data_IF_277151169772
#
_entry.id   IF_277151169772
#
_cell.length_a   1.000
_cell.length_b   1.000
_cell.length_c   1.000
_cell.angle_alpha   90.00
_cell.angle_beta   90.00
_cell.angle_gamma   90.00
#
_symmetry.space_group_name_H-M   'P 1'
#
loop_
_entity.id
_entity.type
_entity.pdbx_description
1 polymer ?
#
# COMPACT_ATOMS: atom_id res chain seq x y z
N UNK A 1 -20.44 -7.52 -3.07
CA UNK A 1 -21.48 -7.63 -4.65
C UNK A 1 -21.81 -6.06 -5.10
N UNK A 2 -21.94 -4.86 -4.65
CA UNK A 2 -22.04 -3.92 -5.44
C UNK A 2 -21.26 -3.47 -6.03
N UNK A 3 -19.53 -3.33 -6.22
CA UNK A 3 -18.61 -3.02 -6.96
C UNK A 3 -17.76 -3.68 -7.79
N UNK A 4 -18.72 -4.95 -7.54
CA UNK A 4 -18.11 -6.32 -8.70
C UNK A 4 -19.38 -6.64 -9.91
N UNK A 5 -20.83 -6.50 -9.48
CA UNK A 5 -21.70 -7.32 -10.15
C UNK A 5 -22.59 -5.81 -10.55
N UNK A 6 -22.92 -5.04 -9.66
CA UNK A 6 -24.25 -4.32 -9.91
C UNK A 6 -24.42 -2.53 -10.19
N UNK A 7 -22.58 -2.47 -9.93
CA UNK A 7 -22.20 -0.78 -10.58
C UNK A 7 -22.78 -1.09 -11.91
N UNK A 8 -23.64 -0.57 -12.71
CA UNK A 8 -24.37 -0.10 -14.03
C UNK A 8 -23.22 0.05 -15.12
N UNK A 9 -22.19 0.39 -14.06
CA UNK A 9 -20.95 0.51 -15.51
C UNK A 9 -20.59 -0.53 -16.59
N UNK A 10 -21.14 -0.35 -18.22
CA UNK A 10 -20.90 -1.28 -18.70
C UNK A 10 -19.61 -0.68 -20.19
N UNK A 11 -18.25 -0.59 -19.57
CA UNK A 11 -17.09 -0.28 -20.39
C UNK A 11 -16.54 -1.59 -21.01
N UNK A 12 -16.64 -1.79 -22.29
CA UNK A 12 -15.97 -2.84 -23.18
C UNK A 12 -14.19 -3.23 -22.56
N UNK A 13 -14.63 -4.61 -21.94
CA UNK A 13 -13.58 -5.04 -21.18
C UNK A 13 -12.23 -5.72 -21.82
N UNK A 14 -11.02 -5.81 -21.96
CA UNK A 14 -9.92 -6.27 -21.74
C UNK A 14 -10.52 -7.88 -22.63
N UNK A 15 -9.93 -8.23 -23.14
CA UNK A 15 -9.97 -10.06 -23.93
C UNK A 15 -9.75 -10.48 -22.73
N UNK A 16 -10.67 -11.54 -22.32
CA UNK A 16 -9.95 -12.35 -20.85
C UNK A 16 -9.39 -13.39 -21.72
N UNK A 17 -8.01 -13.60 -21.14
CA UNK A 17 -7.14 -14.70 -21.61
C UNK A 17 -7.12 -15.41 -20.20
N UNK A 18 -7.74 -17.30 -20.46
CA UNK A 18 -7.42 -18.00 -20.00
C UNK A 18 -5.92 -18.96 -19.82
N UNK A 19 -5.27 -19.19 -18.79
CA UNK A 19 -3.63 -19.85 -18.83
C UNK A 19 -3.88 -21.15 -19.16
N UNK A 20 -5.26 -21.83 -18.43
CA UNK A 20 -5.24 -23.32 -19.00
C UNK A 20 -5.63 -23.70 -19.90
N UNK A 21 -6.29 -22.28 -21.02
CA UNK A 21 -6.90 -22.23 -22.36
C UNK A 21 -6.33 -21.34 -23.17
N UNK A 22 -5.29 -20.96 -23.49
CA UNK A 22 -4.90 -20.27 -24.18
C UNK A 22 -5.37 -19.98 -26.06
N UNK A 23 -6.09 -21.02 -26.38
CA UNK A 23 -6.59 -21.64 -27.43
C UNK A 23 -8.39 -20.62 -27.49
N UNK A 24 -9.10 -21.00 -26.43
CA UNK A 24 -10.30 -20.35 -26.40
C UNK A 24 -10.04 -18.92 -26.75
N UNK A 25 -11.33 -18.21 -27.34
CA UNK A 25 -11.08 -16.98 -27.71
C UNK A 25 -12.59 -16.41 -26.80
N UNK A 26 -12.74 -15.88 -25.70
CA UNK A 26 -13.98 -15.88 -25.09
C UNK A 26 -14.36 -14.17 -26.19
N UNK A 27 -15.88 -14.21 -25.89
CA UNK A 27 -16.41 -13.08 -26.14
C UNK A 27 -15.96 -11.75 -25.78
N UNK A 28 -16.09 -10.57 -26.33
CA UNK A 28 -16.12 -9.56 -25.88
C UNK A 28 -17.05 -9.07 -24.96
N UNK A 29 -16.24 -8.93 -22.97
CA UNK A 29 -17.17 -8.81 -22.38
C UNK A 29 -17.82 -7.13 -22.15
N UNK A 30 -18.50 -6.84 -21.44
CA UNK A 30 -18.57 -5.04 -20.54
C UNK A 30 -19.18 -5.55 -19.29
N UNK A 31 -18.71 -4.53 -18.73
CA UNK A 31 -19.04 -4.31 -17.38
C UNK A 31 -17.70 -3.23 -16.49
N UNK A 32 -17.30 -3.45 -15.99
CA UNK A 32 -17.07 -2.79 -14.51
C UNK A 32 -15.22 -3.02 -14.85
N UNK A 33 -14.23 -1.71 -14.98
CA UNK A 33 -13.20 -1.95 -15.26
C UNK A 33 -12.16 -2.22 -13.93
N UNK A 34 -11.67 -3.00 -13.80
CA UNK A 34 -10.84 -3.64 -12.91
C UNK A 34 -10.37 -2.45 -11.60
N UNK A 35 -9.44 -1.56 -12.38
CA UNK A 35 -9.73 -0.09 -11.43
C UNK A 35 -10.36 0.99 -10.90
N UNK A 36 -11.61 0.84 -11.35
CA UNK A 36 -13.15 1.19 -10.86
C UNK A 36 -13.60 0.56 -9.72
N UNK A 37 -13.60 -0.96 -9.97
CA UNK A 37 -14.41 -2.04 -9.16
C UNK A 37 -13.45 -2.45 -7.65
N UNK A 38 -11.90 -2.41 -7.73
CA UNK A 38 -11.27 -1.96 -6.71
C UNK A 38 -11.38 -0.99 -6.01
N UNK A 39 -11.44 0.38 -6.48
CA UNK A 39 -11.22 1.29 -5.90
C UNK A 39 -13.03 1.59 -4.89
N UNK A 40 -14.23 1.58 -5.88
CA UNK A 40 -15.09 1.17 -5.29
C UNK A 40 -15.37 0.09 -4.15
N UNK A 41 -14.41 -0.61 -3.57
CA UNK A 41 -14.87 -1.66 -3.09
C UNK A 41 -14.04 -1.39 -2.00
N UNK A 42 -12.28 -0.55 -2.27
CA UNK A 42 -11.73 -0.17 -1.26
C UNK A 42 -12.81 1.15 -0.43
N UNK A 43 -13.15 1.93 -1.21
CA UNK A 43 -14.04 2.91 -0.42
C UNK A 43 -15.38 2.39 0.19
N UNK A 44 -15.90 1.33 -0.06
CA UNK A 44 -17.17 0.77 0.79
C UNK A 44 -16.27 0.18 1.97
N UNK A 45 -15.48 -0.41 2.00
CA UNK A 45 -14.71 -0.90 2.98
C UNK A 45 -14.35 0.30 4.22
N UNK A 46 -13.74 1.11 4.23
CA UNK A 46 -13.90 2.35 4.35
C UNK A 46 -15.01 2.68 4.99
N UNK A 47 -15.69 3.26 4.34
CA UNK A 47 -17.01 3.73 4.90
C UNK A 47 -17.19 2.98 5.74
N UNK A 48 -17.64 1.24 5.98
CA UNK A 48 -18.22 0.38 6.86
C UNK A 48 -17.34 0.37 8.24
N UNK A 49 -16.40 0.50 8.17
CA UNK A 49 -14.86 0.98 9.13
C UNK A 49 -15.28 2.14 9.89
N UNK A 50 -15.87 3.45 9.07
CA UNK A 50 -16.12 4.58 9.48
C UNK A 50 -17.61 4.70 10.22
N UNK A 51 -18.25 3.65 9.79
CA UNK A 51 -19.62 3.28 10.61
C UNK A 51 -19.37 2.23 12.07
N UNK A 52 -17.86 1.73 12.35
CA UNK A 52 -17.96 0.91 13.57
C UNK A 52 -17.08 2.29 14.12
N UNK A 53 -16.32 3.09 13.93
CA UNK A 53 -15.92 3.76 14.38
C UNK A 53 -16.07 4.75 15.37
N UNK A 54 -17.67 4.53 15.21
CA UNK A 54 -18.80 5.53 16.04
C UNK A 54 -18.48 4.98 17.63
N UNK A 55 -17.87 3.64 17.81
CA UNK A 55 -18.09 2.76 18.93
C UNK A 55 -16.90 3.01 19.58
N UNK A 56 -15.52 4.39 19.12
CA UNK A 56 -14.28 4.16 19.62
C UNK A 56 -14.37 5.92 19.45
N UNK A 57 -14.79 6.42 20.18
CA UNK A 57 -14.55 8.60 19.99
C UNK A 57 -13.15 8.55 19.44
N UNK A 58 -12.31 8.47 20.09
CA UNK A 58 -10.98 8.85 19.93
C UNK A 58 -10.56 8.66 18.67
N UNK A 59 -10.69 7.51 17.68
CA UNK A 59 -11.17 7.27 16.70
C UNK A 59 -11.40 8.20 15.48
N UNK A 60 -12.81 8.49 15.60
CA UNK A 60 -13.82 9.61 15.04
C UNK A 60 -13.27 11.33 15.45
N UNK A 61 -12.82 11.60 15.99
CA UNK A 61 -12.10 12.88 16.64
C UNK A 61 -10.91 13.00 16.15
N UNK A 62 -10.09 11.78 16.18
CA UNK A 62 -8.72 12.31 15.80
C UNK A 62 -8.59 12.12 14.96
N UNK A 63 -9.19 11.37 13.62
CA UNK A 63 -8.40 11.07 12.46
C UNK A 63 -9.00 11.72 11.00
N UNK A 64 -8.67 12.03 10.15
CA UNK A 64 -9.47 12.56 9.02
C UNK A 64 -8.93 10.93 7.45
N UNK A 65 -10.00 11.25 7.11
CA UNK A 65 -9.76 11.08 5.75
C UNK A 65 -9.33 11.94 4.51
N UNK A 66 -7.84 11.63 4.15
CA UNK A 66 -7.41 12.51 2.65
C UNK A 66 -7.57 11.82 1.55
N UNK A 67 -8.12 12.40 0.60
CA UNK A 67 -8.20 12.09 -0.99
C UNK A 67 -6.77 12.24 -1.25
N UNK A 68 -6.12 11.16 -2.16
CA UNK A 68 -4.91 11.47 -2.92
C UNK A 68 -4.23 12.54 -2.58
N UNK A 69 -3.20 13.05 -1.50
CA UNK A 69 -2.23 13.57 -0.91
C UNK A 69 -1.54 12.80 -1.91
N UNK A 70 -0.60 14.09 -2.61
CA UNK A 70 0.63 14.13 -3.04
C UNK A 70 2.17 13.88 -2.42
N UNK A 71 2.31 12.67 -2.40
CA UNK A 71 3.64 12.55 -2.17
C UNK A 71 4.83 13.24 -3.15
N UNK A 72 6.17 13.61 -2.45
CA UNK A 72 7.51 13.58 -3.04
C UNK A 72 7.93 14.05 -1.69
N UNK A 73 9.38 12.72 -1.83
CA UNK A 73 11.01 12.96 -0.96
C UNK A 73 11.95 12.27 -1.90
N UNK A 74 13.02 12.24 -1.32
CA UNK A 74 14.38 11.88 -1.32
C UNK A 74 15.07 11.35 -0.62
N UNK A 75 16.06 10.90 -1.14
CA UNK A 75 17.32 10.06 -0.28
C UNK A 75 18.32 9.80 -0.68
N UNK A 76 19.17 9.78 -0.24
CA UNK A 76 20.51 9.73 -0.87
C UNK A 76 20.73 8.17 -0.59
N UNK A 77 21.00 7.08 -2.31
CA UNK A 77 21.46 5.34 -1.44
C UNK A 77 23.07 5.84 -2.71
N UNK A 78 23.94 4.82 -1.71
CA UNK A 78 25.24 4.97 -3.00
C UNK A 78 25.58 6.03 -3.50
N UNK A 79 25.72 7.26 -2.92
CA UNK A 79 25.79 8.68 -3.68
C UNK A 79 24.82 8.82 -5.25
N UNK A 80 23.96 8.05 -5.23
CA UNK A 80 22.69 8.34 -5.82
C UNK A 80 21.40 9.03 -5.21
N UNK A 81 20.79 10.33 -5.87
CA UNK A 81 19.56 10.36 -5.35
C UNK A 81 18.61 9.63 -5.53
N UNK A 82 17.57 9.14 -4.93
CA UNK A 82 16.26 8.38 -5.18
C UNK A 82 15.00 8.67 -4.72
N UNK A 83 14.28 9.23 -5.58
CA UNK A 83 13.32 9.98 -5.73
C UNK A 83 12.39 9.10 -5.25
N UNK A 84 11.02 9.42 -4.32
CA UNK A 84 9.91 8.74 -4.07
C UNK A 84 8.59 9.71 -4.37
N UNK A 85 8.02 9.67 -5.63
CA UNK A 85 6.57 10.75 -5.63
C UNK A 85 5.65 9.42 -6.09
N UNK A 86 4.53 10.34 -5.68
CA UNK A 86 2.71 9.35 -6.29
C UNK A 86 2.16 10.02 -5.41
N UNK A 87 0.69 9.04 -5.17
CA UNK A 87 -0.35 9.30 -4.96
C UNK A 87 -1.04 7.87 -4.66
N UNK A 88 -1.52 7.75 -3.15
CA UNK A 88 -2.05 6.66 -2.42
C UNK A 88 -4.14 7.22 -2.43
N UNK A 89 -4.37 6.11 -2.89
CA UNK A 89 -5.65 6.52 -3.12
C UNK A 89 -6.84 7.15 -1.70
N UNK A 90 -6.35 6.76 -0.70
CA UNK A 90 -6.44 7.89 0.68
C UNK A 90 -5.17 7.59 1.62
N UNK A 91 -5.60 8.93 2.27
CA UNK A 91 -4.69 8.76 3.46
C UNK A 91 -5.14 8.80 4.95
N UNK A 92 -5.38 8.27 5.88
CA UNK A 92 -6.39 8.18 6.94
C UNK A 92 -4.90 9.03 7.73
N UNK A 93 -5.27 10.37 7.90
CA UNK A 93 -4.39 11.56 8.73
C UNK A 93 -4.61 11.40 10.25
N UNK A 94 -3.99 11.58 10.88
CA UNK A 94 -4.14 11.75 12.19
C UNK A 94 -3.61 12.99 13.18
N UNK A 95 -4.08 13.32 14.07
CA UNK A 95 -3.33 14.41 15.19
C UNK A 95 -2.51 14.10 15.96
N UNK A 96 -2.21 12.92 15.81
CA UNK A 96 -1.46 12.28 16.90
C UNK A 96 -0.78 11.11 15.53
N UNK A 97 1.03 11.22 15.82
CA UNK A 97 1.92 9.93 15.38
C UNK A 97 1.45 8.78 15.93
N UNK A 98 1.73 7.84 15.15
CA UNK A 98 1.72 6.41 15.45
C UNK A 98 2.33 5.66 16.72
N UNK A 99 2.73 5.34 17.51
CA UNK A 99 3.20 5.15 18.76
C UNK A 99 4.32 3.50 17.82
N UNK A 100 5.34 3.27 17.85
CA UNK A 100 6.36 2.56 18.03
C UNK A 100 5.69 1.37 18.19
N UNK A 101 5.69 0.34 17.15
CA UNK A 101 5.83 -1.06 16.99
C UNK A 101 6.74 -1.96 17.47
N UNK A 102 7.83 -1.85 17.63
CA UNK A 102 9.01 -2.19 18.03
C UNK A 102 10.04 -1.60 19.40
N UNK A 103 10.45 -1.68 20.13
CA UNK A 103 10.72 -1.71 21.68
C UNK A 103 12.15 -1.07 21.38
N UNK A 104 12.56 -0.07 21.93
CA UNK A 104 13.87 0.58 21.64
C UNK A 104 15.23 -0.95 22.19
N UNK A 105 14.92 -1.75 22.64
CA UNK A 105 15.82 -3.07 23.03
C UNK A 105 15.99 -3.75 21.78
N UNK A 106 14.58 -3.83 20.87
CA UNK A 106 15.13 -4.35 19.42
C UNK A 106 15.11 -4.00 18.27
N UNK A 107 15.13 -2.49 18.69
CA UNK A 107 15.89 -1.60 17.54
C UNK A 107 17.32 -1.65 18.06
N UNK A 108 18.02 -1.71 18.82
CA UNK A 108 19.33 -1.79 19.27
C UNK A 108 19.94 -2.83 18.99
N UNK A 109 19.39 -4.36 18.98
CA UNK A 109 19.72 -5.39 18.03
C UNK A 109 19.81 -5.41 16.87
N UNK A 110 19.02 -4.76 16.38
CA UNK A 110 19.06 -4.23 14.40
C UNK A 110 20.21 -4.44 13.93
N UNK A 111 21.24 -3.47 14.76
CA UNK A 111 23.31 -3.36 14.73
C UNK A 111 23.42 -4.79 13.52
N UNK A 112 23.10 -5.86 15.03
CA UNK A 112 23.54 -7.32 14.33
C UNK A 112 23.22 -7.66 13.42
N UNK A 113 22.15 -6.91 12.74
CA UNK A 113 21.51 -8.14 11.50
C UNK A 113 22.13 -7.51 10.59
N UNK A 114 22.50 -8.52 9.39
CA UNK A 114 23.57 -8.27 8.18
C UNK A 114 22.37 -7.92 7.13
N UNK A 115 22.38 -7.00 6.01
CA UNK A 115 21.59 -6.76 5.16
C UNK A 115 21.75 -7.82 3.87
N UNK A 116 20.57 -8.96 3.57
CA UNK A 116 20.94 -9.64 1.65
C UNK A 116 21.54 -8.61 1.19
N UNK A 117 22.87 -9.51 0.63
CA UNK A 117 23.45 -9.22 -0.65
C UNK A 117 22.96 -9.16 -2.15
N UNK A 118 22.42 -8.85 -3.31
CA UNK A 118 21.83 -9.15 -4.05
C UNK A 118 22.23 -9.24 -5.60
N UNK A 119 23.82 -9.36 -5.15
CA UNK A 119 24.90 -9.38 -6.11
C UNK A 119 24.46 -10.31 -7.22
N UNK A 120 24.55 -10.20 -8.46
CA UNK A 120 24.94 -9.00 -9.36
C UNK A 120 23.52 -8.15 -9.80
N UNK A 121 22.38 -8.14 -9.06
CA UNK A 121 21.59 -7.12 -9.65
C UNK A 121 21.22 -6.21 -8.56
N UNK A 122 21.56 -4.81 -9.36
CA UNK A 122 21.70 -3.30 -9.10
C UNK A 122 20.33 -3.40 -7.96
N UNK A 123 20.08 -2.64 -7.25
CA UNK A 123 19.36 -2.55 -6.21
C UNK A 123 18.18 -1.61 -6.93
N UNK A 124 19.26 -0.63 -8.08
CA UNK A 124 18.41 0.48 -8.76
C UNK A 124 17.41 -0.06 -10.09
N UNK A 125 17.68 -1.44 -10.82
CA UNK A 125 17.47 -1.74 -11.80
C UNK A 125 16.08 -1.36 -12.69
N UNK A 126 15.11 -1.76 -11.55
CA UNK A 126 13.75 -1.00 -12.51
C UNK A 126 14.03 0.58 -12.00
N UNK A 127 14.56 1.12 -11.43
CA UNK A 127 13.80 2.60 -11.14
C UNK A 127 13.94 3.49 -12.13
N UNK A 128 13.24 4.42 -12.72
CA UNK A 128 13.18 5.47 -13.88
C UNK A 128 14.57 6.87 -13.46
N UNK A 129 15.44 5.90 -14.38
CA UNK A 129 16.38 7.31 -14.21
C UNK A 129 16.23 8.77 -15.09
N UNK A 130 15.77 9.90 -14.76
CA UNK A 130 15.49 11.14 -15.18
C UNK A 130 16.84 11.76 -14.06
N UNK A 131 17.00 13.33 -14.84
CA UNK A 131 18.02 13.74 -14.82
C UNK A 131 17.37 14.95 -14.43
N UNK A 132 16.21 15.54 -14.65
CA UNK A 132 15.00 16.62 -14.40
C UNK A 132 13.78 15.92 -13.36
N UNK A 133 14.28 16.37 -12.31
CA UNK A 133 13.38 16.25 -10.73
C UNK A 133 13.56 17.61 -10.12
N UNK A 134 12.36 17.09 -9.47
CA UNK A 134 12.06 18.16 -8.02
C UNK A 134 12.66 17.45 -6.88
N UNK A 135 13.57 18.35 -6.29
CA UNK A 135 13.96 17.82 -5.14
C UNK A 135 13.33 17.88 -3.48
N UNK A 136 12.43 19.16 -3.53
CA UNK A 136 11.72 19.69 -2.95
C UNK A 136 10.99 18.22 -2.01
N UNK A 137 11.24 18.19 -0.73
CA UNK A 137 9.86 17.32 0.60
C UNK A 137 9.09 17.91 0.33
N UNK A 138 7.60 17.13 -0.48
CA UNK A 138 6.33 17.31 0.12
C UNK A 138 5.34 16.17 0.71
N UNK A 139 4.51 16.39 1.73
CA UNK A 139 4.13 15.48 2.55
C UNK A 139 2.07 15.55 1.96
N UNK A 140 2.15 16.09 0.67
CA UNK A 140 0.61 16.32 0.62
C UNK A 140 0.03 17.57 0.98
N UNK A 141 0.60 18.61 1.60
CA UNK A 141 -0.25 19.77 2.37
C UNK A 141 1.14 20.80 1.89
N UNK A 142 0.42 21.85 1.83
CA UNK A 142 0.72 23.38 1.44
C UNK A 142 0.93 23.90 2.89
N UNK A 143 0.16 23.62 3.60
CA UNK A 143 0.43 24.20 4.92
C UNK A 143 -0.29 23.55 5.82
N UNK A 144 0.48 24.49 6.83
CA UNK A 144 0.62 22.99 8.41
C UNK A 144 -1.09 22.83 8.79
N UNK A 145 -1.35 21.08 8.75
CA UNK A 145 -2.74 20.73 8.66
C UNK A 145 -2.33 20.14 10.12
N UNK A 146 -3.54 20.03 10.66
CA UNK A 146 -4.17 19.29 11.93
C UNK A 146 -3.64 17.81 11.78
N UNK A 147 -4.57 17.34 10.84
CA UNK A 147 -4.28 15.82 10.45
C UNK A 147 -3.48 15.73 9.33
N UNK A 148 -2.61 16.17 9.35
CA UNK A 148 -1.06 15.44 8.36
C UNK A 148 -0.44 14.70 8.43
N UNK A 149 -0.26 13.95 9.45
CA UNK A 149 0.71 12.80 10.18
C UNK A 149 -0.62 11.69 9.85
N UNK A 150 0.71 10.77 8.90
CA UNK A 150 -0.01 9.75 8.22
C UNK A 150 -0.22 8.60 9.34
N UNK A 151 -1.29 8.03 9.22
CA UNK A 151 -1.70 6.54 10.33
C UNK A 151 -1.32 5.95 9.14
N UNK A 152 -2.19 5.89 8.48
CA UNK A 152 -2.97 4.27 7.54
C UNK A 152 -3.04 4.88 5.74
N UNK A 153 -1.79 4.10 5.11
CA UNK A 153 -2.17 4.56 3.26
C UNK A 153 -3.22 3.53 2.84
N UNK A 154 -3.99 3.94 2.57
CA UNK A 154 -4.81 2.96 1.25
C UNK A 154 -4.68 3.11 -0.04
N UNK A 155 -3.80 2.02 -0.52
CA UNK A 155 -3.48 1.82 -2.33
C UNK A 155 -4.40 0.92 -2.74
N UNK A 156 -4.99 1.15 -4.10
CA UNK A 156 -5.83 0.43 -4.58
C UNK A 156 -4.59 0.06 -6.46
N UNK A 157 -4.68 -1.27 -5.96
CA UNK A 157 -3.92 -2.10 -7.67
C UNK A 157 -4.27 -2.58 -8.69
N UNK A 158 -4.42 -1.80 -9.44
CA UNK A 158 -5.34 -2.62 -10.48
C UNK A 158 -4.15 -2.58 -11.83
N UNK A 159 -2.82 -2.63 -11.02
CA UNK A 159 -2.24 -3.12 -12.25
C UNK A 159 -1.95 -4.72 -12.39
N UNK A 160 -1.22 -5.08 -13.39
CA UNK A 160 -0.93 -6.83 -13.34
C UNK A 160 0.82 -7.32 -12.94
N UNK A 161 1.01 -6.40 -11.71
CA UNK A 161 2.15 -6.81 -11.04
C UNK A 161 1.65 -8.23 -10.02
N UNK A 162 2.75 -8.50 -9.57
CA UNK A 162 2.13 -9.45 -8.59
C UNK A 162 1.89 -9.12 -6.60
N UNK A 163 2.00 -10.16 -6.44
CA UNK A 163 1.59 -9.55 -4.87
C UNK A 163 3.16 -9.00 -4.50
N UNK A 164 4.30 -9.71 -4.60
CA UNK A 164 5.30 -9.35 -3.91
C UNK A 164 6.17 -7.48 -4.36
N UNK A 165 5.30 -7.54 -6.00
CA UNK A 165 5.64 -6.11 -6.35
C UNK A 165 4.98 -4.79 -5.81
N UNK A 166 3.47 -5.65 -5.63
CA UNK A 166 2.63 -4.52 -4.63
C UNK A 166 3.18 -4.42 -3.21
N UNK A 167 3.39 -5.19 -2.57
CA UNK A 167 3.87 -4.93 -1.49
C UNK A 167 5.36 -4.39 -1.02
N UNK A 168 6.38 -4.09 -2.07
CA UNK A 168 8.10 -3.33 -2.22
C UNK A 168 6.91 -1.77 -2.65
N UNK A 169 6.11 -1.21 -3.25
CA UNK A 169 5.01 -0.34 -3.76
C UNK A 169 4.86 -0.11 -2.27
N UNK A 170 4.31 -0.16 -1.55
CA UNK A 170 3.73 -0.38 -0.10
C UNK A 170 4.62 0.32 0.84
N UNK A 171 5.57 -0.54 0.63
CA UNK A 171 6.74 -0.38 1.64
C UNK A 171 7.47 0.77 1.04
N UNK A 172 7.71 1.25 -0.35
CA UNK A 172 8.20 2.34 -0.67
C UNK A 172 7.49 3.90 -0.13
N UNK A 173 6.33 3.67 -0.25
CA UNK A 173 5.10 4.44 -0.03
C UNK A 173 5.26 4.74 1.49
N UNK A 174 5.45 3.80 2.02
CA UNK A 174 5.24 3.94 3.67
C UNK A 174 6.80 4.34 4.15
N UNK A 175 7.56 4.42 3.53
CA UNK A 175 9.48 4.64 4.21
C UNK A 175 8.76 6.39 3.75
N UNK A 176 8.54 6.90 2.33
CA UNK A 176 8.07 7.91 1.97
C UNK A 176 7.50 9.08 2.80
N UNK A 177 6.57 8.59 3.27
CA UNK A 177 5.71 9.14 4.20
C UNK A 177 6.61 9.07 5.20
N UNK A 178 6.91 8.30 6.03
CA UNK A 178 7.35 8.11 7.53
C UNK A 178 8.62 9.03 7.48
N UNK A 179 9.52 9.28 6.08
CA UNK A 179 10.88 10.03 5.74
C UNK A 179 10.18 11.62 5.96
N UNK A 180 9.25 11.53 5.17
CA UNK A 180 8.46 13.20 4.66
C UNK A 180 8.18 13.84 6.15
N UNK A 181 7.95 12.75 7.17
CA UNK A 181 7.06 13.04 8.66
C UNK A 181 8.36 13.07 9.18
N UNK A 182 9.62 12.43 9.53
CA UNK A 182 10.54 12.45 10.38
C UNK A 182 10.72 13.94 10.01
N UNK A 183 11.26 14.28 8.34
CA UNK A 183 11.66 15.69 8.43
C UNK A 183 11.11 16.77 8.73
N UNK A 184 10.05 16.81 8.99
CA UNK A 184 8.63 17.87 9.32
C UNK A 184 8.95 18.18 11.02
N UNK A 185 9.33 17.12 11.43
CA UNK A 185 9.27 16.81 13.12
C UNK A 185 10.87 17.13 13.25
N UNK A 186 12.02 16.67 12.59
CA UNK A 186 13.19 17.11 13.44
C UNK A 186 14.44 17.76 12.22
N UNK A 187 13.85 18.25 11.64
CA UNK A 187 14.16 19.44 10.41
C UNK A 187 15.37 18.39 8.76
N UNK A 188 15.14 18.51 8.06
CA UNK A 188 15.15 18.22 6.62
C UNK A 188 16.82 17.63 6.36
N UNK A 189 17.96 17.72 7.49
CA UNK A 189 18.64 16.97 7.81
C UNK A 189 19.25 15.62 8.30
N UNK A 190 18.12 15.42 8.94
CA UNK A 190 17.69 14.68 9.59
C UNK A 190 18.44 12.88 9.46
N UNK A 191 19.62 12.33 10.21
CA UNK A 191 19.70 11.17 9.89
C UNK A 191 19.30 10.20 10.43
N UNK A 192 19.91 10.20 11.96
CA UNK A 192 19.43 9.37 12.69
C UNK A 192 18.38 10.18 13.86
N UNK A 193 17.27 9.34 14.22
CA UNK A 193 15.68 9.97 14.67
C UNK A 193 15.70 9.72 15.68
N UNK A 194 15.82 10.80 16.76
CA UNK A 194 15.75 10.43 18.22
C UNK A 194 14.81 9.72 18.60
N UNK A 195 13.23 10.01 18.24
CA UNK A 195 12.00 8.47 18.34
C UNK A 195 11.61 8.22 16.78
N UNK A 196 11.49 6.93 16.54
CA UNK A 196 11.12 6.07 15.30
C UNK A 196 9.86 6.89 14.97
N UNK A 197 9.35 6.60 13.92
CA UNK A 197 8.10 7.26 13.19
C UNK A 197 7.38 6.38 12.67
N UNK A 198 6.25 5.35 12.98
CA UNK A 198 5.57 4.52 12.30
C UNK A 198 4.34 5.08 11.20
N UNK A 199 4.19 3.82 10.17
CA UNK A 199 3.22 4.32 9.15
C UNK A 199 2.33 3.34 8.86
N UNK A 200 1.19 2.65 8.77
CA UNK A 200 0.69 1.49 8.37
C UNK A 200 0.15 2.53 6.42
N UNK A 201 -0.38 0.46 5.90
CA UNK A 201 -0.77 0.57 4.50
C UNK A 201 -1.52 -0.44 4.54
N UNK A 202 -2.39 0.05 3.94
CA UNK A 202 -3.29 -1.38 3.41
C UNK A 202 -3.31 -1.06 1.90
N UNK A 203 -3.14 -2.43 0.93
CA UNK A 203 -2.68 -2.37 -0.41
C UNK A 203 -3.35 -3.62 -0.63
N UNK A 204 -4.64 -3.18 -1.82
CA UNK A 204 -5.60 -3.79 -2.27
C UNK A 204 -5.99 -3.58 -3.50
N UNK A 205 -6.35 -5.37 -4.22
CA UNK A 205 -6.46 -5.89 -5.70
C UNK A 205 -7.73 -5.95 -5.68
N UNK A 206 -8.30 -6.62 -6.91
CA UNK A 206 -9.44 -7.17 -7.03
C UNK A 206 -10.11 -7.83 -5.99
N UNK A 207 -9.31 -8.61 -5.15
CA UNK A 207 -9.73 -10.10 -4.49
C UNK A 207 -8.73 -10.29 -3.32
N UNK A 208 -7.68 -9.41 -2.91
CA UNK A 208 -6.62 -9.62 -1.98
C UNK A 208 -6.15 -8.54 -1.22
N UNK A 209 -6.41 -8.45 -0.07
CA UNK A 209 -6.28 -7.52 0.69
C UNK A 209 -4.43 -7.61 1.31
N UNK A 210 -3.62 -6.53 1.47
CA UNK A 210 -2.61 -6.81 2.24
C UNK A 210 -2.21 -5.58 3.33
N UNK A 211 -1.48 -5.89 4.72
CA UNK A 211 -1.15 -5.31 5.62
C UNK A 211 0.33 -5.30 5.48
N UNK A 212 0.90 -3.70 5.45
CA UNK A 212 2.17 -3.29 5.96
C UNK A 212 2.00 -2.33 6.73
N UNK A 213 2.86 -2.50 8.33
CA UNK A 213 3.35 -1.64 8.84
C UNK A 213 4.54 -1.36 9.30
N UNK A 214 5.25 -0.39 8.99
CA UNK A 214 6.33 0.29 8.66
C UNK A 214 7.06 1.08 9.98
N UNK A 215 8.12 1.05 10.19
CA UNK A 215 8.83 1.86 11.24
C UNK A 215 9.93 2.37 10.88
N UNK A 216 10.14 3.44 11.25
CA UNK A 216 11.01 4.10 10.77
C UNK A 216 12.19 4.43 11.72
N UNK A 217 13.40 4.00 11.75
CA UNK A 217 14.36 4.29 13.06
C UNK A 217 15.60 5.17 12.52
N UNK A 218 15.95 4.96 11.43
CA UNK A 218 16.65 5.44 10.49
C UNK A 218 16.78 6.30 9.51
N UNK A 219 17.45 7.38 8.88
CA UNK A 219 17.15 8.01 7.46
C UNK A 219 19.30 7.41 7.18
N UNK A 220 19.97 7.13 7.87
CA UNK A 220 21.11 6.19 7.46
C UNK A 220 20.88 4.86 6.90
N UNK A 221 20.80 4.87 5.67
CA UNK A 221 20.79 3.89 4.41
C UNK A 221 22.08 3.50 4.17
N UNK A 222 23.02 4.30 3.69
CA UNK A 222 24.75 3.67 3.48
C UNK A 222 25.45 2.88 4.19
N UNK A 223 24.73 3.18 5.49
CA UNK A 223 25.74 2.01 6.60
C UNK A 223 25.73 1.24 6.72
N UNK A 224 26.48 -0.38 6.67
CA UNK A 224 25.95 -1.53 6.80
C UNK A 224 25.81 -1.85 8.02
N UNK A 225 26.63 -1.06 9.21
CA UNK A 225 26.73 -1.44 10.81
C UNK A 225 25.37 -0.82 11.63
N UNK A 226 24.86 0.45 11.34
CA UNK A 226 23.99 0.78 11.46
C UNK A 226 22.56 0.69 12.24
N UNK A 227 21.32 0.81 13.10
CA UNK A 227 20.07 0.40 13.29
C UNK A 227 19.26 0.42 11.88
N UNK A 228 18.55 -0.23 11.96
CA UNK A 228 17.71 -0.50 10.87
C UNK A 228 16.29 -0.50 11.11
N UNK A 229 15.83 -0.38 9.88
CA UNK A 229 14.35 0.16 9.67
C UNK A 229 13.54 -1.44 9.98
N UNK A 230 12.09 -1.30 10.67
CA UNK A 230 11.44 -2.87 10.71
C UNK A 230 10.31 -2.41 9.50
N UNK A 231 9.96 -3.59 8.79
CA UNK A 231 8.93 -3.64 8.36
C UNK A 231 8.06 -4.68 8.60
N UNK A 232 6.51 -5.08 9.27
CA UNK A 232 5.66 -6.00 8.76
C UNK A 232 5.18 -6.27 7.91
N UNK A 233 4.83 -7.61 7.40
CA UNK A 233 4.21 -7.82 6.11
C UNK A 233 3.32 -8.89 6.67
N UNK A 234 1.86 -8.27 6.45
CA UNK A 234 0.46 -9.89 6.41
C UNK A 234 -0.03 -9.46 5.05
N UNK A 235 0.25 -10.72 4.10
CA UNK A 235 -0.02 -10.74 2.81
C UNK A 235 -0.43 -11.97 2.19
N UNK A 236 -1.05 -12.05 1.21
CA UNK A 236 -1.76 -13.26 0.09
C UNK A 236 -3.52 -13.13 1.19
N UNK A 237 -3.76 -12.13 1.87
CA UNK A 237 -5.18 -12.83 2.21
C UNK A 237 -6.29 -12.09 1.26
N UNK A 238 -6.77 -13.16 0.95
CA UNK A 238 -7.72 -13.64 -0.32
C UNK A 238 -9.01 -13.07 0.35
N UNK A 239 -9.69 -12.02 0.41
CA UNK A 239 -10.82 -11.87 0.95
C UNK A 239 -12.20 -12.42 0.39
N UNK A 240 -12.36 -12.68 -0.77
CA UNK A 240 -12.84 -13.62 -1.74
C UNK A 240 -12.66 -14.10 -2.66
N UNK A 241 -12.49 -15.57 -3.01
CA UNK A 241 -12.35 -16.10 -4.97
C UNK A 241 -13.51 -15.35 -5.60
N UNK A 242 -13.44 -15.25 -6.92
CA UNK A 242 -13.64 -14.90 -7.70
C UNK A 242 -13.57 -15.63 -8.97
N UNK A 243 -14.56 -16.51 -9.35
CA UNK A 243 -14.86 -17.52 -10.22
C UNK A 243 -14.91 -16.79 -11.29
N UNK A 244 -14.34 -16.98 -12.52
CA UNK A 244 -14.54 -16.66 -13.81
C UNK A 244 -15.29 -17.63 -14.43
N UNK A 245 -16.40 -17.58 -15.40
CA UNK A 245 -16.79 -18.72 -16.51
C UNK A 245 -15.44 -19.17 -16.92
N UNK A 246 -15.56 -20.36 -17.30
CA UNK A 246 -14.91 -21.36 -18.26
C UNK A 246 -15.61 -22.16 -18.93
N UNK A 247 -15.82 -21.68 -20.25
CA UNK A 247 -17.38 -22.84 -20.97
C UNK A 247 -16.84 -24.08 -21.80
N UNK A 248 -15.26 -23.86 -21.25
CA UNK A 248 -14.66 -25.47 -22.07
C UNK A 248 -14.83 -26.47 -20.87
N UNK A 249 -14.79 -26.20 -19.48
CA UNK A 249 -15.02 -27.34 -18.00
C UNK A 249 -16.37 -27.25 -18.64
N UNK A 250 -17.04 -29.00 -18.85
CA UNK A 250 -17.93 -29.59 -18.01
C UNK A 250 -18.53 -29.29 -16.56
N UNK A 251 -20.03 -28.67 -16.79
CA UNK A 251 -20.93 -28.58 -15.60
C UNK A 251 -20.64 -28.10 -14.59
N UNK A 252 -19.19 -27.44 -14.07
CA UNK A 252 -19.54 -26.58 -12.59
C UNK A 252 -19.14 -25.20 -12.94
N UNK A 253 -18.72 -24.63 -14.00
CA UNK A 253 -18.52 -23.29 -13.98
C UNK A 253 -19.44 -22.58 -15.21
N UNK A 254 -20.67 -22.66 -15.64
CA UNK A 254 -21.25 -22.55 -16.80
C UNK A 254 -21.91 -21.38 -16.83
N UNK A 255 -22.68 -20.81 -15.42
CA UNK A 255 -23.24 -19.59 -15.60
C UNK A 255 -23.30 -18.36 -15.21
N UNK A 256 -22.26 -18.39 -13.65
CA UNK A 256 -22.42 -16.92 -13.56
C UNK A 256 -20.61 -16.51 -12.91
N UNK A 257 -20.12 -15.18 -12.98
CA UNK A 257 -19.16 -14.87 -12.17
C UNK A 257 -19.63 -15.18 -10.40
N UNK A 258 -19.24 -15.77 -9.87
CA UNK A 258 -19.81 -16.36 -8.28
C UNK A 258 -18.43 -15.77 -7.09
N UNK A 259 -18.50 -15.13 -6.04
CA UNK A 259 -17.85 -15.00 -5.05
C UNK A 259 -18.66 -15.90 -3.74
N UNK A 260 -17.04 -17.23 -3.86
CA UNK A 260 -17.71 -18.41 -2.90
C UNK A 260 -17.88 -18.06 -1.49
N UNK A 261 -16.60 -16.78 -0.94
CA UNK A 261 -16.56 -16.69 0.41
C UNK A 261 -15.63 -15.89 0.75
N UNK A 262 -16.24 -15.16 1.79
CA UNK A 262 -15.87 -13.88 2.26
C UNK A 262 -14.81 -14.04 3.60
N UNK A 263 -13.87 -14.74 4.04
CA UNK A 263 -13.18 -14.73 4.94
C UNK A 263 -12.98 -13.60 6.02
N UNK A 264 -14.01 -13.71 7.04
CA UNK A 264 -13.21 -12.26 7.69
C UNK A 264 -12.95 -12.82 9.39
N UNK A 265 -12.74 -14.50 9.29
CA UNK A 265 -12.44 -14.60 10.67
C UNK A 265 -11.15 -14.55 11.47
N UNK A 266 -10.39 -13.83 10.53
CA UNK A 266 -8.50 -13.34 11.14
C UNK A 266 -8.26 -12.21 10.95
N UNK A 267 -9.58 -11.05 11.31
CA UNK A 267 -9.30 -9.86 11.26
C UNK A 267 -9.63 -8.97 12.92
N UNK A 268 -9.53 -10.23 13.76
CA UNK A 268 -9.71 -9.26 15.23
C UNK A 268 -8.90 -9.42 16.04
N UNK A 269 -7.29 -9.65 15.82
CA UNK A 269 -6.27 -9.81 16.33
C UNK A 269 -5.32 -9.00 15.75
N UNK A 270 -5.11 -7.74 15.83
CA UNK A 270 -4.42 -6.52 15.64
C UNK A 270 -4.75 -5.28 16.66
#
# INVERSE_FOLDING_TARGET
>A
MHSQEWVSTRVKLPRRIDKENLKFKFPREYGIPPRQSVGIFLTDLVRMCQSTAAQFPNAVQGRRLIHSPYINTHYMFNDEKILIRGTPKYMLGSNQDLQPFADQETIEKSTEMAMPDLYPVEPTIDLIKEHFYNDSTCNGFKVPYAFSRPHTLFMQNSDHWNNADRQCRSLMFCFAYAMARARERFGDDVVKLPEPVSVQCVNMDQTTLNFTCFQLNTLDINTEGGIKNFVWFDTGNQIFKKLMPQPWKEDEFFHKNVMETLNLHHWTRC
#
